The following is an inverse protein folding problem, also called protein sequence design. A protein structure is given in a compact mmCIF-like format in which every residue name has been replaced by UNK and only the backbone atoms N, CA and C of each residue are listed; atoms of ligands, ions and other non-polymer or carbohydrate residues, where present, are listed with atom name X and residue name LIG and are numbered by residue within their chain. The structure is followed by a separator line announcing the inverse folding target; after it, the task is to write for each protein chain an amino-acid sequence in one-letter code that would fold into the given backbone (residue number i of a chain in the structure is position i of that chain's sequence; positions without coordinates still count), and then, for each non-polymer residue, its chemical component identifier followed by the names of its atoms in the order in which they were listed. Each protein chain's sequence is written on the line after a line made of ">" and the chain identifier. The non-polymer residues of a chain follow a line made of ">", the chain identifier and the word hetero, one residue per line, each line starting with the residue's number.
data_IF_342415209777
#
_entry.id   IF_342415209777
#
_cell.length_a   1.000
_cell.length_b   1.000
_cell.length_c   1.000
_cell.angle_alpha   90.00
_cell.angle_beta   90.00
_cell.angle_gamma   90.00
#
_symmetry.space_group_name_H-M   'P 1'
#
loop_
_entity.id
_entity.type
_entity.pdbx_description
1 polymer ?
#
# COMPACT_ATOMS: atom_id res chain seq x y z
N UNK A 1 -3.03 -13.35 13.29
CA UNK A 1 -1.85 -12.07 13.34
C UNK A 1 -1.88 -11.41 14.30
N UNK A 2 -0.56 -10.94 14.87
CA UNK A 2 -0.94 -10.01 16.38
C UNK A 2 -0.62 -8.55 16.00
N UNK A 3 -1.05 -7.60 16.63
CA UNK A 3 -0.76 -6.02 16.70
C UNK A 3 0.48 -5.82 16.42
N UNK A 4 1.44 -6.18 16.60
CA UNK A 4 2.71 -6.03 16.02
C UNK A 4 3.16 -6.43 14.43
N UNK A 5 2.37 -7.78 14.13
CA UNK A 5 2.18 -7.74 12.69
C UNK A 5 1.22 -7.11 12.22
N UNK A 6 0.49 -6.45 12.23
CA UNK A 6 -0.39 -5.27 11.96
C UNK A 6 -0.15 -4.37 11.77
N UNK A 7 1.04 -3.55 12.81
CA UNK A 7 1.96 -2.08 12.57
C UNK A 7 2.57 -2.61 11.24
N UNK A 8 3.59 -3.36 11.72
CA UNK A 8 4.38 -3.79 10.75
C UNK A 8 3.47 -3.52 9.21
N UNK A 9 2.91 -3.78 9.00
CA UNK A 9 2.13 -4.24 7.74
C UNK A 9 1.58 -2.84 7.22
N UNK A 10 1.33 -2.02 8.21
CA UNK A 10 0.41 -0.42 7.97
C UNK A 10 1.62 0.20 7.29
N UNK A 11 2.68 -0.22 8.33
CA UNK A 11 4.30 0.80 8.26
C UNK A 11 4.82 0.22 6.52
N UNK A 12 4.38 -0.42 6.22
CA UNK A 12 4.36 -0.98 4.39
C UNK A 12 3.53 -0.41 3.30
N UNK A 13 1.87 -0.76 3.54
CA UNK A 13 1.46 0.55 3.12
C UNK A 13 1.66 2.17 3.49
N UNK A 14 1.98 2.46 4.09
CA UNK A 14 2.63 4.34 4.58
C UNK A 14 3.59 4.04 3.46
N UNK A 15 4.43 3.47 3.35
CA UNK A 15 5.55 3.28 2.46
C UNK A 15 5.04 3.66 0.99
N UNK A 16 4.18 2.62 0.72
CA UNK A 16 3.46 2.86 -0.87
C UNK A 16 3.23 4.38 -1.00
N UNK A 17 1.82 4.74 0.02
CA UNK A 17 1.41 5.88 0.30
C UNK A 17 2.20 7.19 0.07
N UNK A 18 4.22 7.21 0.47
CA UNK A 18 4.93 8.51 0.37
C UNK A 18 5.64 8.08 -1.22
N UNK A 19 5.43 6.86 -1.85
CA UNK A 19 5.67 6.73 -3.48
C UNK A 19 4.99 7.46 -4.11
N UNK A 20 3.46 7.30 -3.90
CA UNK A 20 2.66 8.02 -5.01
C UNK A 20 2.73 9.51 -4.23
N UNK A 21 3.12 9.93 -3.60
CA UNK A 21 3.39 11.45 -2.96
C UNK A 21 4.81 12.04 -3.78
N UNK A 22 5.68 11.27 -3.89
CA UNK A 22 6.93 11.51 -4.92
C UNK A 22 6.16 11.54 -6.57
N UNK A 23 5.43 10.99 -7.00
CA UNK A 23 5.18 10.84 -8.47
C UNK A 23 3.19 11.99 -8.29
N UNK A 24 3.48 13.11 -7.59
CA UNK A 24 2.18 14.26 -7.49
C UNK A 24 1.29 13.55 -7.39
N UNK A 25 0.95 11.88 -6.81
CA UNK A 25 -0.28 11.26 -6.92
C UNK A 25 -1.06 11.68 -5.15
N UNK A 26 -2.03 11.65 -4.99
CA UNK A 26 -2.98 11.52 -3.51
C UNK A 26 -1.83 10.48 -3.15
N UNK A 27 -1.86 10.55 -1.60
CA UNK A 27 -0.80 9.10 -1.17
C UNK A 27 -1.71 8.71 -0.63
N UNK A 28 -2.11 7.22 -1.33
CA UNK A 28 -3.17 6.60 -0.68
C UNK A 28 -1.90 5.00 -0.96
N UNK A 29 -1.61 4.30 0.06
CA UNK A 29 -1.25 3.27 -0.17
C UNK A 29 -1.98 1.91 -0.04
N UNK A 30 -1.90 0.63 -0.57
CA UNK A 30 -2.62 -0.44 -0.23
C UNK A 30 -1.69 -1.86 0.12
N UNK A 31 -2.06 -2.58 0.60
CA UNK A 31 -1.78 -4.25 0.71
C UNK A 31 -1.98 -5.27 0.98
N UNK A 32 -2.38 -6.41 0.20
CA UNK A 32 -2.92 -7.58 0.01
C UNK A 32 -2.26 -8.80 0.92
N UNK A 33 -2.24 -8.69 1.91
CA UNK A 33 -1.86 -10.18 3.32
C UNK A 33 -2.77 -11.31 3.15
N UNK A 34 -2.13 -12.45 3.19
CA UNK A 34 -2.54 -13.85 3.21
C UNK A 34 -2.54 -13.68 4.83
N UNK A 35 -4.08 -14.08 5.32
CA UNK A 35 -4.59 -13.92 6.56
C UNK A 35 -3.86 -15.31 7.63
N UNK A 36 -3.47 -15.85 7.03
CA UNK A 36 -3.25 -17.20 7.57
C UNK A 36 -1.70 -17.36 7.71
N UNK A 37 -0.99 -16.77 6.88
CA UNK A 37 0.65 -17.10 7.03
C UNK A 37 1.08 -15.39 7.21
N UNK A 38 0.28 -14.69 7.01
CA UNK A 38 0.87 -13.07 7.22
C UNK A 38 1.92 -12.63 6.12
N UNK A 39 2.22 -13.29 5.09
CA UNK A 39 3.05 -13.15 3.94
C UNK A 39 1.88 -12.05 2.82
N UNK A 40 2.76 -11.11 2.11
CA UNK A 40 2.27 -9.86 1.64
C UNK A 40 2.41 -10.73 0.08
N UNK A 41 0.82 -10.46 -0.65
CA UNK A 41 0.86 -11.22 -1.57
C UNK A 41 0.88 -9.84 -3.08
N UNK A 42 0.73 -8.55 -2.42
CA UNK A 42 0.93 -7.63 -3.45
C UNK A 42 0.73 -6.12 -2.52
N UNK A 43 1.48 -5.20 -3.38
CA UNK A 43 1.76 -4.01 -2.73
C UNK A 43 1.14 -2.76 -3.66
N UNK A 44 0.65 -1.44 -4.13
CA UNK A 44 0.48 -0.70 -4.99
C UNK A 44 -0.08 0.85 -4.18
N UNK A 45 0.07 1.54 -4.75
CA UNK A 45 -0.19 3.46 -4.48
C UNK A 45 -1.14 3.77 -5.40
N UNK A 46 -1.87 4.73 -6.08
CA UNK A 46 -2.58 5.11 -6.04
C UNK A 46 -1.92 6.08 -7.32
N UNK A 47 -2.28 5.77 -8.49
CA UNK A 47 -1.82 6.14 -10.23
C UNK A 47 -3.36 6.51 -10.76
N UNK A 48 -4.25 6.90 -10.26
CA UNK A 48 -5.00 7.64 -11.37
C UNK A 48 -4.58 8.73 -12.09
N UNK A 49 -3.66 9.52 -12.09
CA UNK A 49 -2.87 10.75 -12.44
C UNK A 49 -2.00 10.06 -14.00
N UNK A 50 -1.41 8.79 -12.86
CA UNK A 50 0.04 8.51 -13.40
C UNK A 50 -0.52 7.97 -14.90
N UNK A 51 -1.78 6.58 -14.49
CA UNK A 51 -1.52 6.23 -15.87
C UNK A 51 -3.18 7.03 -16.47
N UNK A 52 -3.68 7.94 -15.97
CA UNK A 52 -4.88 9.01 -16.88
C UNK A 52 -5.92 7.90 -16.48
N UNK A 53 -6.41 6.74 -15.71
CA UNK A 53 -7.01 6.40 -15.57
C UNK A 53 -8.13 6.46 -14.31
N UNK A 54 -9.48 6.75 -14.11
CA UNK A 54 -9.83 7.60 -12.54
C UNK A 54 -9.82 5.72 -12.11
N UNK A 55 -9.53 5.12 -12.63
CA UNK A 55 -9.81 3.47 -11.53
C UNK A 55 -8.42 3.47 -10.58
#
# INVERSE_FOLDING_TARGET
>A
MTQATLDSLMRLALSEAQSALTVDEVPVGAIIVDSKTGIVVSTAHNLTRTNNDPT
#
